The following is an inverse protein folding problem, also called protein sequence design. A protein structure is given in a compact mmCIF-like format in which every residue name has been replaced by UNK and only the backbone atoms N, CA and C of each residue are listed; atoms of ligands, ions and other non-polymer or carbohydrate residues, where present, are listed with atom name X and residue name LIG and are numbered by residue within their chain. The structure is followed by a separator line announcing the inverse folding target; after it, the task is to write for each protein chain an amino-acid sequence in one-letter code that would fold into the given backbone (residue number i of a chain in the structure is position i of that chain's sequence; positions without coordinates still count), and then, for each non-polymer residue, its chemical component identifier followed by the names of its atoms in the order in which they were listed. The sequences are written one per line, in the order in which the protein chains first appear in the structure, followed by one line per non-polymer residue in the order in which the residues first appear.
data_IF_093420834384
#
_entry.id   IF_093420834384
#
_cell.length_a   1.000
_cell.length_b   1.000
_cell.length_c   1.000
_cell.angle_alpha   90.00
_cell.angle_beta   90.00
_cell.angle_gamma   90.00
#
_symmetry.space_group_name_H-M   'P 1'
#
loop_
_entity.id
_entity.type
_entity.pdbx_description
1 polymer ?
#
# COMPACT_ATOMS: atom_id res chain seq x y z
N UNK A 1 20.02 -22.85 19.61
CA UNK A 1 18.26 -22.78 18.78
C UNK A 1 18.56 -21.59 17.62
N UNK A 2 19.14 -21.53 16.69
CA UNK A 2 18.63 -20.50 15.51
C UNK A 2 17.37 -20.48 15.54
N UNK A 3 16.87 -19.19 16.00
CA UNK A 3 15.63 -18.76 15.29
C UNK A 3 15.80 -18.14 14.19
N UNK A 4 15.55 -18.85 13.46
CA UNK A 4 15.27 -17.94 11.39
C UNK A 4 14.22 -17.17 11.39
N UNK A 5 14.41 -16.18 10.66
CA UNK A 5 13.19 -15.38 10.42
C UNK A 5 12.25 -15.78 9.73
N UNK A 6 11.41 -15.34 10.68
CA UNK A 6 9.90 -15.39 9.72
C UNK A 6 9.62 -14.57 8.57
N UNK A 7 9.65 -15.12 7.53
CA UNK A 7 9.62 -14.03 6.43
C UNK A 7 8.70 -13.67 6.36
N UNK A 8 7.76 -13.03 6.68
CA UNK A 8 6.89 -11.93 6.62
C UNK A 8 6.37 -11.70 5.23
N UNK A 9 5.44 -12.87 4.43
CA UNK A 9 5.29 -12.49 3.02
C UNK A 9 4.65 -11.41 2.76
N UNK A 10 4.94 -9.85 2.40
CA UNK A 10 4.31 -8.85 1.80
C UNK A 10 3.76 -8.96 0.78
N UNK A 11 2.32 -8.53 0.23
CA UNK A 11 1.40 -8.37 -0.44
C UNK A 11 0.87 -6.89 -0.85
N UNK A 12 1.69 -6.89 -2.67
CA UNK A 12 1.52 -5.84 -3.23
C UNK A 12 0.62 -5.69 -3.97
N UNK A 13 -0.02 -4.56 -4.43
CA UNK A 13 -1.10 -4.25 -5.17
C UNK A 13 -0.30 -3.21 -6.28
N UNK A 14 -0.86 -3.26 -7.47
CA UNK A 14 -1.09 -2.00 -8.70
C UNK A 14 -1.16 -1.04 -7.95
N UNK A 15 -0.91 0.50 -8.35
CA UNK A 15 -1.79 1.40 -7.99
C UNK A 15 -2.92 1.99 -8.90
N UNK A 16 -2.49 1.10 -10.09
CA UNK A 16 -3.30 1.09 -11.23
C UNK A 16 -4.93 0.31 -10.90
N UNK A 17 -4.82 -0.64 -10.24
CA UNK A 17 -6.01 -1.71 -9.76
C UNK A 17 -6.47 -1.51 -8.66
N UNK A 18 -5.94 -0.68 -8.02
CA UNK A 18 -6.46 -0.06 -6.75
C UNK A 18 -7.90 0.12 -6.79
N UNK A 19 -7.98 1.24 -7.86
CA UNK A 19 -9.61 1.98 -8.09
C UNK A 19 -10.40 0.36 -8.37
N UNK A 20 -10.45 -0.94 -8.76
CA UNK A 20 -10.96 -2.09 -8.51
C UNK A 20 -11.43 -2.42 -7.20
N UNK A 21 -10.29 -2.64 -6.27
CA UNK A 21 -10.64 -3.13 -5.20
C UNK A 21 -11.00 -2.23 -4.29
N UNK A 22 -10.88 -1.07 -3.76
CA UNK A 22 -11.06 0.04 -3.05
C UNK A 22 -11.90 1.11 -2.91
N UNK A 23 -12.39 1.24 -4.16
CA UNK A 23 -13.46 2.36 -4.75
C UNK A 23 -12.44 3.19 -4.57
N UNK A 24 -11.11 3.45 -4.39
CA UNK A 24 -9.77 4.86 -4.36
C UNK A 24 -9.75 5.20 -5.40
N UNK A 25 -10.08 6.58 -5.88
CA UNK A 25 -9.17 7.25 -7.24
C UNK A 25 -7.22 7.18 -7.36
N UNK A 26 -7.26 7.04 -8.07
CA UNK A 26 -5.08 6.66 -8.11
C UNK A 26 -4.71 7.80 -7.57
N UNK A 27 -5.11 9.19 -7.71
CA UNK A 27 -4.93 10.62 -7.27
C UNK A 27 -4.75 10.67 -6.25
N UNK A 28 -5.41 10.03 -5.33
CA UNK A 28 -5.58 9.55 -3.33
C UNK A 28 -4.51 9.55 -2.98
N UNK A 29 -4.08 8.27 -3.73
CA UNK A 29 -3.06 7.46 -3.36
C UNK A 29 -1.49 8.43 -3.25
N UNK A 30 -1.30 8.92 -4.69
CA UNK A 30 -0.03 9.37 -4.62
C UNK A 30 -0.39 11.13 -4.14
N UNK A 31 -1.26 11.57 -3.55
CA UNK A 31 -1.55 12.50 -2.67
C UNK A 31 -1.32 12.04 -1.59
N UNK A 32 -1.68 10.91 -0.92
CA UNK A 32 -1.19 10.36 0.58
C UNK A 32 0.48 10.30 0.69
N UNK A 33 0.86 9.97 -0.95
CA UNK A 33 1.91 9.65 -0.84
C UNK A 33 2.82 10.70 -0.56
N UNK A 34 2.26 11.90 -1.12
CA UNK A 34 3.41 13.22 -0.58
C UNK A 34 3.04 13.85 0.74
N UNK A 35 1.70 13.74 1.35
CA UNK A 35 1.34 14.66 2.21
C UNK A 35 1.96 13.85 3.63
N UNK A 36 1.84 12.59 3.86
CA UNK A 36 2.61 11.97 4.21
C UNK A 36 3.06 10.19 3.46
N UNK A 37 4.27 10.56 3.72
CA UNK A 37 5.41 9.17 2.83
C UNK A 37 4.64 8.21 3.76
N UNK A 38 5.33 7.80 5.11
CA UNK A 38 4.74 7.16 5.74
C UNK A 38 3.50 5.99 5.87
N UNK A 39 2.24 6.70 5.31
CA UNK A 39 1.00 6.86 5.11
C UNK A 39 0.80 5.43 4.41
N UNK A 40 1.54 6.22 2.96
CA UNK A 40 1.35 5.16 1.64
C UNK A 40 2.75 5.26 1.42
N UNK A 41 3.41 3.91 1.13
CA UNK A 41 4.80 3.56 0.39
C UNK A 41 4.45 3.25 -0.94
N UNK A 42 4.99 4.16 -1.80
CA UNK A 42 4.72 3.63 -3.43
C UNK A 42 6.11 3.15 -3.88
N UNK A 43 6.13 1.86 -4.34
CA UNK A 43 7.36 0.79 -5.40
C UNK A 43 7.24 1.45 -6.15
N UNK A 44 8.22 1.18 -6.98
CA UNK A 44 8.31 1.50 -8.83
C UNK A 44 8.98 0.19 -8.54
N UNK A 45 8.36 -0.45 -9.44
CA UNK A 45 9.23 -1.69 -9.75
C UNK A 45 8.70 -1.54 -11.42
N UNK A 46 9.73 -1.57 -12.48
CA UNK A 46 9.93 -1.28 -13.57
C UNK A 46 9.03 0.09 -14.68
N UNK A 47 7.76 -0.05 -15.09
CA UNK A 47 6.89 0.46 -15.46
C UNK A 47 5.53 0.65 -14.86
N UNK A 48 5.45 -0.08 -13.26
CA UNK A 48 4.36 -0.18 -12.53
C UNK A 48 4.79 0.38 -11.44
N UNK A 49 3.76 1.13 -10.55
CA UNK A 49 3.96 1.97 -9.18
C UNK A 49 2.74 0.17 -8.67
N UNK A 50 3.21 0.32 -7.54
CA UNK A 50 2.84 -0.87 -6.33
C UNK A 50 3.13 -0.14 -4.65
N UNK A 51 1.79 -0.77 -4.26
CA UNK A 51 1.47 -0.28 -2.83
C UNK A 51 1.14 -1.55 -2.28
N UNK A 52 1.80 -1.65 -0.95
CA UNK A 52 1.09 -2.75 0.29
C UNK A 52 -0.35 -2.77 0.29
N UNK A 53 -0.68 -3.70 0.21
CA UNK A 53 -2.02 -4.10 0.72
C UNK A 53 -2.22 -3.77 2.55
N UNK A 54 -1.57 -3.58 3.04
CA UNK A 54 -1.32 -3.23 4.44
C UNK A 54 -1.73 -2.31 4.53
N UNK A 55 -0.96 -0.89 3.95
CA UNK A 55 -0.51 0.30 3.82
C UNK A 55 -2.28 0.61 3.29
N UNK A 56 -2.80 0.24 2.41
CA UNK A 56 -4.47 0.79 2.16
C UNK A 56 -4.68 0.06 3.34
N UNK A 57 -5.50 -1.35 3.76
CA UNK A 57 -6.07 -1.76 4.88
C UNK A 57 -6.06 -0.48 6.39
N UNK A 58 -4.88 -0.24 6.68
CA UNK A 58 -4.82 0.50 7.93
C UNK A 58 -5.48 2.22 7.33
N UNK A 59 -5.61 2.45 6.40
CA UNK A 59 -5.99 3.61 6.32
C UNK A 59 -7.79 3.33 6.05
N UNK A 60 -8.49 2.43 5.63
CA UNK A 60 -9.61 2.11 5.64
C UNK A 60 -10.16 1.97 7.55
N UNK A 61 -9.12 1.20 8.12
CA UNK A 61 -9.60 1.07 9.70
C UNK A 61 -9.23 2.10 10.36
N UNK A 62 -8.45 3.19 10.14
CA UNK A 62 -8.54 4.59 10.76
C UNK A 62 -9.86 5.40 10.32
N UNK A 63 -10.32 5.26 9.09
CA UNK A 63 -11.14 5.73 8.48
C UNK A 63 -12.92 5.18 9.22
N UNK A 64 -12.75 4.13 9.62
CA UNK A 64 -13.98 3.50 10.37
C UNK A 64 -13.82 3.98 11.74
N UNK A 65 -13.27 4.61 12.55
CA UNK A 65 -12.84 4.74 13.82
C UNK A 65 -13.58 6.64 14.00
#
# INVERSE_FOLDING_TARGET
MSEQPKIQQQIFIKVSDVPKFYSIGRDKIYRWNKEVPQRIVIHKIDRSALVKVADLNKIFEDAAT
#
